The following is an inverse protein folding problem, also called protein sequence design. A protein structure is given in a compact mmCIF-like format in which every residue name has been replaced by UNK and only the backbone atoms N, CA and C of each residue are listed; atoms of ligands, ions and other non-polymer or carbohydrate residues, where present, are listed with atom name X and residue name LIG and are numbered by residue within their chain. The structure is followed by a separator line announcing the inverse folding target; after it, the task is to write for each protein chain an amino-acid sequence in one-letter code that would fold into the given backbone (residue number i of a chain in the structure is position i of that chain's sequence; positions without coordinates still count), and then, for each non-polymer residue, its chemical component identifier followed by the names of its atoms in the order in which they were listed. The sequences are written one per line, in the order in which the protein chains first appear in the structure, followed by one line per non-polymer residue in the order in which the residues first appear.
data_IF_031856681653
#
_entry.id   IF_031856681653
#
_cell.length_a   1.000
_cell.length_b   1.000
_cell.length_c   1.000
_cell.angle_alpha   90.00
_cell.angle_beta   90.00
_cell.angle_gamma   90.00
#
_symmetry.space_group_name_H-M   'P 1'
#
loop_
_entity.id
_entity.type
_entity.pdbx_description
1 polymer ?
#
# COMPACT_ATOMS: atom_id res chain seq x y z
N UNK A 1 0.24 1.33 -32.28
CA UNK A 1 1.48 2.76 -31.11
C UNK A 1 0.47 3.91 -31.50
N UNK A 2 -0.07 4.19 -32.07
CA UNK A 2 -0.64 5.64 -32.09
C UNK A 2 -1.85 5.69 -31.38
N UNK A 3 -3.02 4.93 -31.18
CA UNK A 3 -4.05 4.87 -30.53
C UNK A 3 -4.02 5.38 -28.78
N UNK A 4 -3.05 4.68 -28.49
CA UNK A 4 -2.69 4.84 -27.06
C UNK A 4 -2.62 6.28 -26.48
N UNK A 5 -1.47 7.09 -27.56
CA UNK A 5 -1.18 8.28 -27.37
C UNK A 5 -2.19 9.40 -27.56
N UNK A 6 -3.61 9.34 -28.46
CA UNK A 6 -4.27 10.15 -28.58
C UNK A 6 -5.22 9.99 -27.06
N UNK A 7 -5.93 8.95 -26.93
CA UNK A 7 -7.08 8.48 -25.39
C UNK A 7 -6.24 9.00 -24.78
N UNK A 8 -4.61 9.11 -23.99
CA UNK A 8 -4.27 9.83 -23.05
C UNK A 8 -4.26 11.56 -23.29
N UNK A 9 -4.40 12.08 -24.39
CA UNK A 9 -4.08 13.24 -24.26
C UNK A 9 -5.71 13.69 -24.56
N UNK A 10 -6.97 12.85 -25.08
CA UNK A 10 -8.11 13.18 -24.66
C UNK A 10 -8.37 13.30 -23.20
N UNK A 11 -7.74 11.98 -22.23
CA UNK A 11 -8.19 12.20 -21.49
C UNK A 11 -7.64 12.90 -20.43
N UNK A 12 -6.32 13.70 -20.58
CA UNK A 12 -5.47 14.95 -20.12
C UNK A 12 -6.17 16.26 -20.48
N UNK A 13 -6.69 16.24 -21.51
CA UNK A 13 -8.08 17.30 -21.42
C UNK A 13 -9.45 17.70 -20.44
N UNK A 14 -9.32 16.47 -20.19
CA UNK A 14 -10.82 16.25 -19.22
C UNK A 14 -10.19 16.34 -18.16
N UNK A 15 -8.96 16.33 -17.76
CA UNK A 15 -8.10 16.19 -16.13
C UNK A 15 -7.71 18.09 -16.30
N UNK A 16 -7.89 19.11 -17.27
CA UNK A 16 -7.44 20.14 -17.35
C UNK A 16 -9.08 20.89 -17.22
N UNK A 17 -10.18 20.44 -17.66
CA UNK A 17 -11.55 21.26 -16.93
C UNK A 17 -11.85 20.45 -16.09
N UNK A 18 -10.74 19.80 -14.57
CA UNK A 18 -11.22 19.67 -13.36
C UNK A 18 -10.80 20.76 -12.82
N UNK A 19 -9.77 21.85 -13.55
CA UNK A 19 -9.14 22.90 -12.70
C UNK A 19 -8.11 22.26 -11.99
N UNK A 20 -7.26 21.41 -12.39
CA UNK A 20 -5.92 21.23 -11.96
C UNK A 20 -4.84 21.57 -13.09
N UNK A 21 -4.17 22.72 -12.29
CA UNK A 21 -3.00 23.31 -12.80
C UNK A 21 -2.20 22.73 -13.46
N UNK A 22 -2.07 21.52 -13.31
CA UNK A 22 -0.44 20.53 -13.41
C UNK A 22 -0.52 19.14 -13.58
N UNK A 23 -0.02 18.42 -14.76
CA UNK A 23 -0.01 17.36 -14.63
C UNK A 23 1.04 16.60 -14.80
N UNK A 24 1.72 16.17 -13.62
CA UNK A 24 3.33 15.83 -13.97
C UNK A 24 3.11 14.26 -14.27
N UNK A 25 3.71 14.08 -15.75
CA UNK A 25 4.17 13.12 -16.37
C UNK A 25 5.70 12.47 -15.37
N UNK A 26 5.28 10.96 -15.43
CA UNK A 26 6.82 10.29 -14.90
C UNK A 26 6.88 9.15 -15.87
N UNK A 27 7.92 9.11 -16.80
CA UNK A 27 8.13 7.85 -17.73
C UNK A 27 8.79 6.79 -16.50
N UNK A 28 8.14 5.41 -16.39
CA UNK A 28 8.18 4.53 -15.72
C UNK A 28 9.22 3.80 -16.74
N UNK A 29 10.47 3.50 -16.88
CA UNK A 29 11.11 2.91 -17.54
C UNK A 29 11.33 1.42 -17.27
N UNK A 30 10.46 0.94 -18.32
CA UNK A 30 10.37 -0.95 -18.41
C UNK A 30 11.90 -1.18 -19.11
N UNK A 31 12.53 -1.62 -17.95
CA UNK A 31 13.35 -2.34 -19.17
C UNK A 31 13.19 -3.17 -19.90
N UNK A 32 12.91 -3.25 -21.01
CA UNK A 32 13.03 -4.19 -22.12
C UNK A 32 14.42 -3.75 -22.82
N UNK A 33 15.24 -4.19 -22.97
CA UNK A 33 16.33 -4.59 -23.84
C UNK A 33 16.27 -4.35 -25.29
N UNK A 34 16.23 -2.72 -25.94
CA UNK A 34 16.38 -2.55 -27.02
C UNK A 34 18.05 -1.72 -27.17
N UNK A 35 18.35 -2.00 -28.67
CA UNK A 35 19.82 -1.87 -28.37
C UNK A 35 20.53 -0.09 -28.28
N UNK A 36 20.82 0.20 -28.28
CA UNK A 36 21.89 1.73 -28.55
C UNK A 36 21.23 2.24 -29.74
N UNK A 37 20.54 3.36 -29.81
CA UNK A 37 20.92 4.70 -30.80
C UNK A 37 19.66 5.92 -30.45
N UNK A 38 20.83 7.10 -29.88
CA UNK A 38 20.45 8.20 -30.11
C UNK A 38 20.54 9.29 -28.74
N UNK A 39 21.45 9.58 -28.78
CA UNK A 39 21.91 10.52 -27.26
C UNK A 39 20.94 11.87 -27.24
N UNK A 40 20.37 11.63 -25.97
CA UNK A 40 19.28 12.73 -25.55
C UNK A 40 20.18 12.87 -24.46
N UNK A 41 21.25 14.08 -24.16
CA UNK A 41 21.64 14.23 -22.76
C UNK A 41 20.98 14.45 -21.73
N UNK A 42 21.81 13.52 -20.29
CA UNK A 42 21.18 13.18 -19.25
C UNK A 42 21.19 14.53 -18.73
N UNK A 43 20.18 15.41 -18.36
CA UNK A 43 20.44 16.53 -17.37
C UNK A 43 19.76 15.45 -15.83
N UNK A 44 20.91 14.98 -15.44
CA UNK A 44 20.84 14.60 -13.85
C UNK A 44 20.94 15.46 -12.86
N UNK A 45 19.95 16.73 -12.95
CA UNK A 45 19.51 17.52 -12.09
C UNK A 45 18.53 16.98 -11.35
N UNK A 46 18.80 16.73 -10.18
CA UNK A 46 17.84 15.85 -9.46
C UNK A 46 16.76 17.08 -8.96
N UNK A 47 15.55 17.33 -10.07
CA UNK A 47 14.51 18.27 -9.41
C UNK A 47 13.67 18.19 -7.93
N UNK A 48 13.75 19.04 -7.08
CA UNK A 48 13.72 18.95 -5.57
C UNK A 48 11.97 18.63 -5.41
N UNK A 49 12.40 17.63 -4.80
CA UNK A 49 10.48 16.90 -3.98
C UNK A 49 9.92 17.53 -4.50
N UNK A 50 8.51 17.60 -5.03
CA UNK A 50 8.21 18.53 -5.47
C UNK A 50 6.77 17.62 -4.44
N UNK A 51 6.25 17.99 -3.32
CA UNK A 51 5.16 17.74 -2.37
C UNK A 51 3.78 17.98 -2.60
N UNK A 52 2.88 17.39 -3.09
CA UNK A 52 1.60 18.27 -3.75
C UNK A 52 0.38 17.98 -2.61
N UNK A 53 -0.61 18.35 -2.10
CA UNK A 53 -1.29 18.28 -1.21
C UNK A 53 -3.00 17.98 -1.83
N UNK A 54 -3.78 17.11 -1.13
CA UNK A 54 -4.95 16.78 -1.89
C UNK A 54 -5.86 16.35 -1.15
N UNK A 55 -6.70 16.13 -1.09
CA UNK A 55 -7.96 15.10 -0.41
C UNK A 55 -8.64 14.16 -1.03
N UNK A 56 -9.12 12.60 -0.15
CA UNK A 56 -9.34 11.91 0.02
C UNK A 56 -10.55 11.45 0.57
N UNK A 57 -11.75 11.60 0.11
CA UNK A 57 -12.84 11.04 1.24
C UNK A 57 -12.92 12.17 2.59
N UNK A 58 -12.62 13.16 1.67
CA UNK A 58 -12.39 13.92 2.94
C UNK A 58 -11.31 14.70 3.95
N UNK A 59 -10.26 13.54 3.77
CA UNK A 59 -9.34 13.54 4.68
C UNK A 59 -8.21 14.47 3.91
N UNK A 60 -7.05 14.89 4.45
CA UNK A 60 -6.62 15.67 3.51
C UNK A 60 -4.89 14.64 3.49
N UNK A 61 -4.11 15.11 2.21
CA UNK A 61 -2.87 14.02 2.05
C UNK A 61 -1.94 15.12 1.45
N UNK A 62 -0.74 14.49 1.97
CA UNK A 62 0.29 15.10 1.32
C UNK A 62 1.21 14.06 0.43
N UNK A 63 1.58 14.16 -0.76
CA UNK A 63 2.39 12.99 -1.42
C UNK A 63 3.42 13.65 -2.12
N UNK A 64 4.84 13.30 -1.67
CA UNK A 64 5.74 13.71 -2.87
C UNK A 64 5.68 12.56 -4.36
N UNK A 65 5.07 13.67 -5.72
CA UNK A 65 5.11 13.15 -6.77
C UNK A 65 7.06 12.96 -7.79
N UNK A 66 8.06 13.01 -7.24
CA UNK A 66 8.98 13.58 -7.65
C UNK A 66 10.14 12.05 -6.94
N UNK A 67 10.19 12.22 -6.29
CA UNK A 67 10.89 11.28 -5.33
C UNK A 67 10.29 10.33 -4.25
N UNK A 68 8.96 10.11 -4.60
CA UNK A 68 7.96 9.31 -3.98
C UNK A 68 7.97 7.80 -4.72
N UNK A 69 7.81 6.78 -3.96
CA UNK A 69 7.71 5.29 -5.08
C UNK A 69 6.35 5.53 -5.96
N UNK A 70 6.50 5.10 -6.93
CA UNK A 70 5.41 5.15 -8.41
C UNK A 70 5.21 6.62 -8.28
N UNK A 71 4.02 6.87 -7.93
CA UNK A 71 3.07 8.46 -8.03
C UNK A 71 3.01 8.82 -6.72
N UNK A 72 3.75 8.51 -5.72
CA UNK A 72 3.66 9.34 -4.59
C UNK A 72 2.64 9.00 -3.65
N UNK A 73 1.96 8.10 -4.01
CA UNK A 73 0.47 7.43 -3.41
C UNK A 73 -0.62 6.42 -4.22
N UNK A 74 -0.92 5.38 -3.47
CA UNK A 74 -1.56 4.22 -3.81
C UNK A 74 -2.95 4.47 -3.90
N UNK A 75 -3.47 4.93 -5.06
CA UNK A 75 -5.17 5.67 -4.70
C UNK A 75 -5.75 4.18 -5.06
N UNK A 76 -5.13 3.11 -5.59
CA UNK A 76 -5.69 1.53 -5.90
C UNK A 76 -6.52 0.91 -4.43
N UNK A 77 -5.86 1.70 -3.13
CA UNK A 77 -6.34 1.06 -2.15
C UNK A 77 -7.19 1.67 -1.09
N UNK A 78 -7.77 2.74 -1.61
CA UNK A 78 -8.96 4.00 -1.21
C UNK A 78 -9.70 3.09 -0.59
N UNK A 79 -10.54 1.91 -1.19
CA UNK A 79 -11.74 1.44 -0.87
C UNK A 79 -11.21 0.27 0.34
N UNK A 80 -10.16 -0.22 0.35
CA UNK A 80 -9.58 -0.95 1.73
C UNK A 80 -8.98 -0.59 2.55
N UNK A 81 -8.59 0.98 2.43
CA UNK A 81 -8.49 2.08 3.96
C UNK A 81 -9.91 2.34 4.35
N UNK A 82 -11.16 2.17 3.44
CA UNK A 82 -12.04 2.51 4.25
C UNK A 82 -13.05 1.41 4.67
N UNK A 83 -12.51 0.34 4.35
CA UNK A 83 -12.78 -0.82 5.70
C UNK A 83 -11.83 -1.02 6.66
N UNK A 84 -10.60 -0.26 6.53
CA UNK A 84 -10.01 -0.85 7.76
C UNK A 84 -10.45 0.43 8.74
N UNK A 85 -11.09 1.44 8.34
CA UNK A 85 -11.47 2.66 9.14
C UNK A 85 -12.95 2.14 9.97
N UNK A 86 -13.54 1.24 9.21
CA UNK A 86 -14.74 0.50 9.53
C UNK A 86 -14.37 -0.12 11.12
N UNK A 87 -13.74 -1.06 10.89
CA UNK A 87 -12.61 -1.81 12.15
C UNK A 87 -12.24 -1.32 13.29
N UNK A 88 -11.62 0.05 12.91
CA UNK A 88 -11.08 0.84 13.96
C UNK A 88 -11.40 1.59 15.27
N UNK A 89 -12.42 1.69 15.43
CA UNK A 89 -13.24 2.06 16.17
C UNK A 89 -12.94 1.74 17.80
N UNK A 90 -11.97 2.37 18.39
CA UNK A 90 -11.86 2.03 19.76
C UNK A 90 -10.21 1.03 20.02
N UNK A 91 -9.67 0.70 19.05
CA UNK A 91 -9.09 0.12 18.69
C UNK A 91 -7.70 0.54 18.58
N UNK A 92 -6.57 -0.49 19.07
CA UNK A 92 -5.05 -0.43 18.37
C UNK A 92 -4.73 -0.99 17.27
N UNK A 93 -3.99 0.18 16.49
CA UNK A 93 -3.92 -0.44 15.27
C UNK A 93 -2.38 -0.37 14.75
N UNK A 94 -1.87 -1.35 14.10
CA UNK A 94 -0.77 -1.78 13.34
C UNK A 94 -0.73 -1.07 11.89
N UNK A 95 -0.21 -0.47 11.07
CA UNK A 95 0.15 -0.36 10.20
C UNK A 95 1.52 -0.47 9.73
N UNK A 96 1.76 -1.71 9.27
CA UNK A 96 3.37 -2.05 8.64
C UNK A 96 3.29 -1.95 7.37
N UNK A 97 4.46 -1.61 6.75
CA UNK A 97 4.84 -1.14 5.19
C UNK A 97 3.98 -0.05 5.05
N UNK A 98 3.57 1.34 5.86
CA UNK A 98 2.69 1.69 5.87
C UNK A 98 3.13 3.21 5.00
N UNK A 99 4.30 2.94 3.96
CA UNK A 99 5.03 4.32 3.36
C UNK A 99 4.14 5.44 3.86
N UNK A 100 3.38 6.35 3.06
CA UNK A 100 3.02 8.11 3.79
C UNK A 100 1.85 7.84 4.53
N UNK A 101 1.64 6.67 5.35
CA UNK A 101 0.78 6.71 6.77
C UNK A 101 -1.01 6.52 6.22
N UNK A 102 -1.50 6.02 4.80
CA UNK A 102 -2.84 6.52 4.51
C UNK A 102 -3.55 5.93 5.31
N UNK A 103 -3.52 4.75 5.16
CA UNK A 103 -4.46 3.40 6.23
C UNK A 103 -4.59 4.17 7.77
N UNK A 104 -3.22 4.67 8.32
CA UNK A 104 -2.82 5.42 9.90
C UNK A 104 -3.97 6.27 9.77
N UNK A 105 -4.17 7.24 9.03
CA UNK A 105 -4.81 8.41 8.95
C UNK A 105 -6.41 7.87 8.65
N UNK A 106 -6.87 6.95 8.10
CA UNK A 106 -8.04 5.88 7.62
C UNK A 106 -8.30 5.18 8.81
N UNK A 107 -7.41 5.03 9.73
CA UNK A 107 -7.61 4.28 10.77
C UNK A 107 -8.17 5.11 12.23
N UNK A 108 -7.69 6.43 11.89
CA UNK A 108 -8.09 7.52 12.99
C UNK A 108 -9.57 8.36 12.57
N UNK A 109 -10.25 8.34 11.11
CA UNK A 109 -11.19 8.22 10.74
C UNK A 109 -11.91 7.72 11.76
N UNK A 110 -11.51 6.59 11.09
CA UNK A 110 -12.25 5.20 11.71
C UNK A 110 -12.72 5.01 13.30
N UNK A 111 -12.06 5.88 14.23
CA UNK A 111 -11.86 5.90 15.98
C UNK A 111 -11.15 5.27 16.40
N UNK A 112 -9.81 4.70 15.65
CA UNK A 112 -8.70 4.03 16.47
C UNK A 112 -8.35 4.92 17.95
N UNK A 113 -8.20 4.39 18.67
CA UNK A 113 -7.51 4.88 20.08
C UNK A 113 -6.07 4.98 19.90
N UNK A 114 -5.26 4.19 19.27
CA UNK A 114 -3.80 4.81 18.65
C UNK A 114 -3.60 3.89 17.46
N UNK A 115 -2.56 4.47 16.49
CA UNK A 115 -2.13 3.92 15.93
C UNK A 115 -0.37 3.68 15.85
N UNK A 116 0.04 3.00 15.27
CA UNK A 116 1.68 2.34 15.20
C UNK A 116 1.62 2.43 13.76
N UNK A 117 2.55 3.33 13.29
CA UNK A 117 2.85 2.91 11.97
C UNK A 117 4.23 2.91 11.91
N UNK A 118 4.58 1.87 10.92
CA UNK A 118 5.79 1.04 10.80
C UNK A 118 6.68 1.03 9.30
N UNK A 119 8.42 1.68 8.81
CA UNK A 119 8.44 1.54 7.38
C UNK A 119 9.72 1.93 7.72
N UNK A 120 10.46 0.59 6.55
CA UNK A 120 12.05 0.79 6.24
C UNK A 120 12.15 2.78 5.36
N UNK A 121 11.47 3.12 4.98
CA UNK A 121 11.80 4.57 4.55
C UNK A 121 11.47 5.62 5.41
N UNK A 122 12.40 6.55 5.85
CA UNK A 122 12.60 7.64 7.11
C UNK A 122 11.77 8.74 6.08
N UNK A 123 11.79 8.87 4.96
CA UNK A 123 11.17 10.45 4.14
C UNK A 123 9.69 9.85 4.45
N UNK A 124 9.28 8.58 3.79
CA UNK A 124 7.81 8.01 3.77
C UNK A 124 7.22 8.40 5.10
N UNK A 125 8.00 7.82 6.67
CA UNK A 125 7.72 7.95 7.76
C UNK A 125 7.20 9.43 8.02
N UNK A 126 8.60 10.22 7.81
CA UNK A 126 7.98 12.27 7.80
C UNK A 126 6.69 12.78 7.02
N UNK A 127 6.53 11.96 6.08
CA UNK A 127 5.06 12.53 5.70
C UNK A 127 4.20 11.68 5.93
N UNK A 128 4.23 10.00 6.54
CA UNK A 128 3.31 9.70 7.15
C UNK A 128 3.08 10.89 8.30
N UNK A 129 3.99 10.96 9.51
CA UNK A 129 3.54 11.96 10.57
C UNK A 129 2.92 13.60 10.08
N UNK A 130 3.03 14.19 9.06
CA UNK A 130 2.36 15.11 8.52
C UNK A 130 1.37 14.60 8.06
N UNK A 131 1.14 13.92 7.52
CA UNK A 131 -0.55 13.56 7.06
C UNK A 131 -1.53 13.01 8.17
N UNK A 132 -1.22 12.28 9.04
CA UNK A 132 -1.68 11.99 10.24
C UNK A 132 -1.84 13.41 11.32
N UNK A 133 -1.01 14.04 11.03
CA UNK A 133 -1.09 15.84 12.06
C UNK A 133 -2.25 16.65 11.05
N UNK A 134 -2.01 16.48 10.08
CA UNK A 134 -2.72 17.27 9.13
C UNK A 134 -4.13 17.23 8.96
N UNK A 135 -4.24 16.20 9.94
CA UNK A 135 -6.30 15.71 9.88
C UNK A 135 -6.15 15.22 11.32
N UNK A 136 -5.42 15.07 12.31
CA UNK A 136 -5.68 14.44 13.65
C UNK A 136 -4.44 14.90 14.30
N UNK A 137 -4.26 16.57 14.98
CA UNK A 137 -3.28 16.69 15.55
C UNK A 137 -2.60 16.60 16.62
N UNK A 138 -3.66 15.93 17.34
CA UNK A 138 -3.22 15.19 19.44
C UNK A 138 -3.49 13.65 19.11
N UNK A 139 -3.69 13.04 17.70
CA UNK A 139 -3.76 12.05 18.02
C UNK A 139 -2.72 10.98 18.41
N UNK A 140 -2.60 9.94 19.01
CA UNK A 140 -1.82 8.97 19.88
C UNK A 140 -1.64 8.36 18.79
N UNK A 141 -0.27 9.16 17.87
CA UNK A 141 0.33 8.33 17.06
C UNK A 141 1.50 7.94 17.20
N UNK A 142 2.42 6.49 16.89
CA UNK A 142 3.87 6.03 16.58
C UNK A 142 4.47 6.21 15.72
N UNK A 143 5.26 6.81 15.17
CA UNK A 143 5.66 6.41 13.99
C UNK A 143 7.47 5.80 13.42
N UNK A 144 7.51 4.59 13.10
CA UNK A 144 8.88 4.17 13.19
C UNK A 144 9.34 3.93 12.05
N UNK A 145 10.65 4.23 12.09
CA UNK A 145 11.67 3.94 10.93
C UNK A 145 12.41 2.77 11.11
N UNK A 146 11.81 1.32 10.43
CA UNK A 146 12.39 0.08 11.11
C UNK A 146 11.88 -0.86 9.54
N UNK A 147 12.55 -1.88 9.35
CA UNK A 147 12.32 -3.35 8.88
C UNK A 147 10.98 -3.84 9.66
N UNK A 148 9.89 -3.74 8.60
CA UNK A 148 8.81 -4.74 9.14
C UNK A 148 8.67 -5.73 9.68
N UNK A 149 9.65 -6.73 9.35
CA UNK A 149 9.94 -8.11 9.67
C UNK A 149 10.49 -8.36 11.13
N UNK A 150 11.63 -7.28 11.06
CA UNK A 150 12.56 -7.41 12.21
C UNK A 150 11.27 -6.59 13.48
N UNK A 151 10.88 -5.64 13.28
CA UNK A 151 9.78 -4.95 14.11
C UNK A 151 8.70 -5.88 14.42
N UNK A 152 7.95 -6.59 13.46
CA UNK A 152 7.04 -7.89 13.81
C UNK A 152 7.87 -8.92 15.27
N UNK A 153 8.78 -8.69 14.81
CA UNK A 153 9.61 -10.20 15.73
C UNK A 153 9.77 -9.90 17.36
N UNK A 154 10.09 -8.35 17.06
CA UNK A 154 10.28 -7.31 18.72
C UNK A 154 9.45 -7.00 19.70
N UNK A 155 8.07 -6.51 19.14
CA UNK A 155 7.01 -5.90 19.65
C UNK A 155 6.25 -6.90 20.66
N UNK A 156 5.95 -6.44 21.63
CA UNK A 156 4.31 -7.02 22.56
C UNK A 156 3.47 -7.48 21.68
N UNK A 157 2.79 -7.99 21.93
CA UNK A 157 1.21 -8.59 21.24
C UNK A 157 0.23 -8.12 21.67
N UNK A 158 -0.06 -6.51 21.38
CA UNK A 158 -0.80 -5.53 21.47
C UNK A 158 -1.98 -4.83 20.67
N UNK A 159 -2.08 -5.35 19.52
CA UNK A 159 -2.90 -4.62 18.55
C UNK A 159 -3.93 -5.39 18.28
N UNK A 160 -5.26 -4.59 18.16
CA UNK A 160 -6.49 -5.11 17.34
C UNK A 160 -6.76 -4.88 16.53
N UNK A 161 -6.18 -4.28 15.40
CA UNK A 161 -5.81 -4.41 13.90
C UNK A 161 -4.34 -4.40 13.73
N UNK A 162 -4.28 -5.18 12.61
CA UNK A 162 -2.91 -4.92 11.99
C UNK A 162 -3.18 -5.02 9.91
N UNK A 163 -2.41 -4.10 9.19
CA UNK A 163 -2.08 -3.94 8.27
C UNK A 163 -0.96 -4.48 7.43
N UNK A 164 -0.99 -5.14 6.67
CA UNK A 164 0.34 -5.18 6.14
C UNK A 164 0.23 -5.04 4.79
N UNK A 165 0.67 -4.33 4.24
CA UNK A 165 0.57 -3.79 2.63
C UNK A 165 2.29 -3.91 2.07
N UNK A 166 3.03 -4.76 1.99
CA UNK A 166 4.20 -4.67 1.65
C UNK A 166 3.85 -4.75 0.22
N UNK A 167 5.50 -4.21 -0.12
CA UNK A 167 5.87 -3.94 -1.81
C UNK A 167 5.87 -5.71 -2.40
N UNK A 168 5.73 -5.34 -3.79
CA UNK A 168 5.74 -6.84 -4.75
C UNK A 168 6.56 -7.11 -4.43
N UNK A 169 6.79 -8.91 -3.45
CA UNK A 169 7.96 -9.80 -3.81
C UNK A 169 8.57 -10.35 -4.67
N UNK A 170 7.77 -10.47 -5.73
CA UNK A 170 8.38 -11.40 -7.21
C UNK A 170 7.77 -10.48 -8.11
N UNK A 171 9.26 -9.61 -8.78
CA UNK A 171 9.20 -9.17 -9.63
C UNK A 171 9.59 -9.82 -10.93
N UNK A 172 9.51 -11.11 -11.02
CA UNK A 172 10.02 -12.07 -11.94
C UNK A 172 10.11 -13.37 -11.18
N UNK A 173 9.60 -13.81 -12.41
CA UNK A 173 9.30 -15.70 -11.94
C UNK A 173 9.63 -16.65 -11.55
N UNK A 174 11.17 -16.52 -11.14
CA UNK A 174 12.40 -17.05 -10.31
C UNK A 174 11.96 -16.70 -9.27
N UNK A 175 11.63 -15.22 -8.36
CA UNK A 175 11.46 -14.75 -7.36
C UNK A 175 9.62 -15.23 -6.74
N UNK A 176 8.90 -16.01 -7.50
CA UNK A 176 7.74 -16.56 -7.12
C UNK A 176 7.81 -17.30 -5.51
N UNK A 177 8.64 -18.34 -5.53
CA UNK A 177 8.75 -19.42 -4.01
C UNK A 177 9.64 -18.60 -3.20
N UNK A 178 10.69 -17.56 -3.30
CA UNK A 178 10.85 -17.05 -2.48
C UNK A 178 9.92 -15.78 -1.77
N UNK A 179 8.71 -15.29 -2.88
CA UNK A 179 8.00 -14.38 -2.25
C UNK A 179 7.01 -14.97 -1.33
N UNK A 180 6.49 -16.36 -2.33
CA UNK A 180 5.58 -16.95 -1.18
C UNK A 180 5.73 -17.21 -0.17
N UNK A 181 7.09 -17.43 0.59
CA UNK A 181 7.76 -17.55 1.84
C UNK A 181 7.81 -16.59 2.60
N UNK A 182 8.12 -15.39 1.70
CA UNK A 182 7.96 -14.00 2.42
C UNK A 182 6.61 -13.32 3.14
N UNK A 183 5.44 -14.08 2.19
CA UNK A 183 3.97 -13.64 2.64
C UNK A 183 4.00 -14.43 3.59
N UNK A 184 4.03 -15.79 3.88
CA UNK A 184 4.23 -16.50 4.83
C UNK A 184 4.96 -16.35 6.12
N UNK A 185 5.81 -16.05 6.04
CA UNK A 185 6.52 -15.39 7.26
C UNK A 185 6.00 -14.32 8.05
N UNK A 186 5.41 -13.02 6.97
CA UNK A 186 5.51 -11.53 7.68
C UNK A 186 3.90 -11.69 8.28
N UNK A 187 3.42 -12.84 7.53
CA UNK A 187 1.77 -13.06 7.73
C UNK A 187 1.50 -13.82 9.26
N UNK A 188 2.49 -15.02 9.27
CA UNK A 188 2.68 -15.40 10.15
C UNK A 188 3.74 -15.02 11.37
N UNK A 189 4.22 -13.62 11.57
CA UNK A 189 4.66 -12.88 12.37
C UNK A 189 3.95 -12.11 13.11
N UNK A 190 2.53 -11.18 11.84
CA UNK A 190 1.55 -10.34 12.48
C UNK A 190 0.48 -11.14 13.20
N UNK A 191 0.04 -12.54 12.65
CA UNK A 191 -0.96 -13.56 13.64
C UNK A 191 -0.71 -13.94 15.24
N UNK A 192 0.88 -13.74 14.98
CA UNK A 192 1.20 -14.12 16.65
C UNK A 192 1.26 -12.94 17.43
N UNK A 193 1.10 -11.77 16.71
CA UNK A 193 1.23 -10.44 17.22
C UNK A 193 -0.38 -10.21 17.62
N UNK A 194 -1.47 -10.40 17.14
CA UNK A 194 -2.07 -9.67 17.29
C UNK A 194 -3.29 -10.29 18.37
N UNK A 195 -3.89 -9.95 19.27
CA UNK A 195 -5.01 -10.30 19.43
C UNK A 195 -6.16 -11.22 19.54
N UNK A 196 -6.30 -12.09 20.40
CA UNK A 196 -7.70 -12.95 20.12
C UNK A 196 -8.76 -11.96 19.56
N UNK A 197 -9.60 -12.06 18.44
CA UNK A 197 -10.48 -11.11 18.15
C UNK A 197 -10.66 -10.17 17.03
N UNK A 198 -8.99 -10.42 17.12
CA UNK A 198 -8.60 -8.96 16.22
C UNK A 198 -9.04 -9.53 14.34
N UNK A 199 -8.32 -8.23 14.09
CA UNK A 199 -8.41 -8.02 12.79
C UNK A 199 -7.17 -8.18 12.08
N UNK A 200 -7.15 -8.65 10.92
CA UNK A 200 -5.66 -8.60 10.35
C UNK A 200 -6.04 -8.18 8.92
N UNK A 201 -5.78 -7.39 7.70
CA UNK A 201 -5.54 -6.77 6.58
C UNK A 201 -4.38 -6.82 6.24
N UNK A 202 -4.74 -7.88 5.00
CA UNK A 202 -3.47 -8.07 4.42
C UNK A 202 -3.18 -8.24 2.98
N UNK A 203 -2.06 -8.01 2.50
CA UNK A 203 -2.39 -7.76 0.82
C UNK A 203 -0.98 -8.31 -0.06
N UNK A 204 -1.05 -8.41 -1.37
CA UNK A 204 -0.14 -8.70 -2.31
C UNK A 204 -0.45 -7.66 -3.55
N UNK A 205 0.62 -7.23 -4.37
CA UNK A 205 0.36 -6.48 -5.33
C UNK A 205 1.33 -7.11 -6.42
N UNK A 206 1.53 -8.43 -6.08
CA UNK A 206 2.65 -9.01 -7.11
C UNK A 206 1.95 -9.89 -8.31
N UNK A 207 2.24 -9.21 -9.18
CA UNK A 207 1.19 -9.75 -10.80
C UNK A 207 1.45 -11.47 -10.68
N UNK A 208 2.10 -11.66 -10.22
CA UNK A 208 3.22 -13.51 -10.41
C UNK A 208 2.22 -14.00 -8.97
N UNK A 209 2.03 -13.88 -8.36
CA UNK A 209 1.20 -14.39 -7.72
C UNK A 209 -0.21 -14.38 -7.66
N UNK A 210 -0.86 -15.32 -7.57
CA UNK A 210 -2.61 -15.43 -7.81
C UNK A 210 -3.03 -15.19 -6.51
N UNK A 211 -4.47 -15.23 -6.62
CA UNK A 211 -5.24 -14.98 -5.62
C UNK A 211 -5.35 -16.41 -4.56
N UNK A 212 -5.11 -17.67 -5.33
CA UNK A 212 -5.21 -18.74 -5.04
C UNK A 212 -3.84 -19.16 -4.08
N UNK A 213 -2.64 -18.78 -4.97
CA UNK A 213 -1.37 -18.40 -4.51
C UNK A 213 -1.38 -17.83 -2.75
N UNK A 214 -1.92 -16.94 -2.55
CA UNK A 214 -1.57 -15.89 -1.80
C UNK A 214 -2.36 -16.37 -0.54
N UNK A 215 -3.93 -16.93 -0.96
CA UNK A 215 -4.18 -17.63 0.14
C UNK A 215 -3.73 -18.87 1.07
N UNK A 216 -3.20 -19.40 0.10
CA UNK A 216 -2.45 -21.00 0.37
C UNK A 216 -0.93 -20.03 1.17
N UNK A 217 -0.56 -18.89 0.91
CA UNK A 217 0.49 -18.78 1.98
C UNK A 217 0.01 -17.91 3.11
N UNK A 218 -1.15 -17.65 3.62
CA UNK A 218 -1.98 -16.81 4.68
C UNK A 218 -2.11 -18.28 5.10
N UNK A 219 -2.90 -19.32 5.17
CA UNK A 219 -3.22 -20.75 5.41
C UNK A 219 -1.67 -21.25 5.95
N UNK A 220 -0.78 -20.93 5.36
CA UNK A 220 0.80 -21.68 5.90
C UNK A 220 0.89 -21.16 6.89
N UNK A 221 0.82 -19.25 6.70
CA UNK A 221 1.70 -18.45 8.32
C UNK A 221 0.18 -18.38 9.25
N UNK A 222 -1.12 -18.99 9.25
CA UNK A 222 -1.84 -19.30 10.16
C UNK A 222 -1.91 -20.91 10.81
N UNK A 223 -1.48 -21.46 10.28
CA UNK A 223 -1.04 -23.23 10.73
C UNK A 223 0.42 -22.94 11.83
N UNK A 224 1.70 -22.12 11.13
CA UNK A 224 2.82 -21.65 11.70
C UNK A 224 2.43 -20.72 12.96
N UNK A 225 1.72 -19.97 12.76
CA UNK A 225 1.32 -19.16 14.34
C UNK A 225 0.77 -19.82 14.95
N UNK A 226 0.01 -20.90 15.02
CA UNK A 226 -1.19 -21.56 15.71
C UNK A 226 -2.30 -20.73 15.80
N UNK A 227 -3.00 -20.22 15.01
CA UNK A 227 -4.38 -19.25 15.13
C UNK A 227 -5.08 -20.40 14.00
N UNK A 228 -6.55 -19.58 14.55
CA UNK A 228 -7.74 -19.83 13.56
C UNK A 228 -8.00 -18.21 13.07
N UNK A 229 -8.07 -18.16 11.51
CA UNK A 229 -8.72 -17.56 11.34
C UNK A 229 -9.60 -17.70 9.86
N UNK A 230 -10.24 -16.81 9.73
CA UNK A 230 -11.66 -16.40 9.01
C UNK A 230 -11.62 -15.19 8.21
N UNK A 231 -11.80 -15.75 6.82
CA UNK A 231 -11.83 -14.75 6.02
C UNK A 231 -13.06 -13.89 5.96
N UNK A 232 -13.46 -12.51 6.31
CA UNK A 232 -14.74 -12.15 6.61
C UNK A 232 -14.63 -11.02 4.83
N UNK A 233 -13.21 -10.73 4.18
CA UNK A 233 -13.57 -9.89 2.95
C UNK A 233 -12.36 -9.75 2.34
N UNK A 234 -12.57 -10.37 0.61
CA UNK A 234 -11.95 -9.98 -0.30
C UNK A 234 -11.60 -8.74 -0.17
N UNK A 235 -10.23 -8.24 -0.12
CA UNK A 235 -10.27 -7.06 -0.83
C UNK A 235 -9.46 -6.93 -2.18
N UNK A 236 -10.08 -5.95 -2.75
CA UNK A 236 -9.26 -5.54 -4.21
C UNK A 236 -8.86 -4.39 -4.43
N UNK A 237 -8.00 -3.93 -5.65
CA UNK A 237 -8.29 -2.73 -6.37
C UNK A 237 -9.09 -1.70 -6.29
N UNK A 238 -9.29 -0.58 -6.02
CA UNK A 238 -10.59 0.48 -6.00
C UNK A 238 -10.85 0.19 -7.19
N UNK A 239 -12.35 0.62 -7.58
CA UNK A 239 -13.22 0.87 -8.76
C UNK A 239 -12.12 2.29 -10.29
N UNK A 240 -11.26 3.36 -9.71
CA UNK A 240 -10.20 4.01 -10.40
C UNK A 240 -9.47 3.40 -10.69
N UNK A 241 -9.28 1.95 -10.50
CA UNK A 241 -8.42 0.99 -11.20
C UNK A 241 -9.21 -0.27 -11.93
N UNK A 242 -9.58 0.49 -13.13
CA UNK A 242 -10.74 -1.14 -13.68
C UNK A 242 -9.15 -2.06 -14.05
N UNK A 243 -10.05 -3.38 -14.09
CA UNK A 243 -8.87 -4.54 -14.50
C UNK A 243 -10.14 -4.28 -16.18
N UNK A 244 -9.50 -4.30 -16.99
CA UNK A 244 -10.12 -4.54 -18.69
C UNK A 244 -10.24 -5.96 -18.95
N UNK A 245 -11.22 -6.22 -19.42
CA UNK A 245 -11.95 -7.95 -19.74
C UNK A 245 -11.00 -8.42 -20.83
N UNK A 246 -9.82 -7.89 -21.50
CA UNK A 246 -9.21 -8.12 -22.46
C UNK A 246 -8.06 -8.07 -21.70
N UNK A 247 -7.10 -7.39 -20.57
CA UNK A 247 -6.20 -7.87 -19.93
C UNK A 247 -6.00 -8.17 -18.65
N UNK A 248 -6.42 -9.13 -18.05
CA UNK A 248 -6.58 -9.76 -17.15
C UNK A 248 -6.05 -9.04 -16.07
N UNK A 249 -3.94 -9.71 -16.78
CA UNK A 249 -3.28 -8.98 -15.54
C UNK A 249 -3.33 -7.74 -15.34
N UNK A 250 -4.44 -6.36 -15.30
CA UNK A 250 -4.34 -5.55 -14.30
C UNK A 250 -5.10 -5.69 -13.41
N UNK A 251 -5.59 -7.33 -13.08
CA UNK A 251 -6.29 -7.53 -11.58
C UNK A 251 -4.96 -7.87 -10.64
N UNK A 252 -4.35 -7.09 -10.23
CA UNK A 252 -3.22 -7.17 -9.72
C UNK A 252 -3.31 -7.09 -8.32
N UNK A 253 -3.86 -6.50 -7.85
CA UNK A 253 -4.12 -6.12 -6.01
C UNK A 253 -5.12 -7.32 -5.28
N UNK A 254 -4.55 -7.97 -4.52
CA UNK A 254 -5.36 -8.64 -3.60
C UNK A 254 -4.64 -8.97 -2.42
N UNK A 255 -6.09 -8.46 -1.81
CA UNK A 255 -6.20 -8.57 -0.14
C UNK A 255 -7.25 -9.52 0.37
N UNK A 256 -6.74 -9.72 2.10
CA UNK A 256 -7.89 -10.59 2.62
C UNK A 256 -8.12 -9.56 3.96
N UNK A 257 -9.14 -9.37 4.31
CA UNK A 257 -9.79 -8.85 5.85
C UNK A 257 -10.06 -10.29 6.50
N UNK A 258 -9.08 -10.55 7.76
CA UNK A 258 -8.97 -11.88 8.13
C UNK A 258 -9.94 -11.62 9.72
N UNK A 259 -10.45 -12.19 10.20
CA UNK A 259 -10.75 -12.42 11.95
C UNK A 259 -10.00 -13.21 12.69
N UNK A 260 -9.47 -13.28 13.38
CA UNK A 260 -8.23 -13.58 14.05
C UNK A 260 -8.93 -14.25 15.21
N UNK A 261 -8.91 -15.73 15.73
CA UNK A 261 -9.68 -16.56 16.91
C UNK A 261 -8.21 -16.56 17.82
#
# INVERSE_FOLDING_TARGET
MWRVKDSIQESLLGIAELGLSKVVFRRVESQIDEPEESGVPESTVAEPAQVVSFSENGLRFMADITGGQKTGFFLDQRVNRQKVSEVSRGKHVLNAFCYTGAFSVYAFAGGAESVTSVDASKSAIDLCRQNVVANFASAPHNAEVADCFSYLTQIPDTFDVIVLDPPAFAKHQRAVQRAMRGYETINALALKKIKPGGTLATFSCSQLISREMFRDAIMRAAVSAGRFVRIVDFLHQAPCHPTSIFHPEGDYLKGLMLFVE
#
